data_IF_697857935657
#
_entry.id   IF_697857935657
#
_cell.length_a   1.000
_cell.length_b   1.000
_cell.length_c   1.000
_cell.angle_alpha   90.00
_cell.angle_beta   90.00
_cell.angle_gamma   90.00
#
_symmetry.space_group_name_H-M   'P 1'
#
loop_
_entity.id
_entity.type
_entity.pdbx_description
1 polymer ?
#
# COMPACT_ATOMS: atom_id res chain seq x y z
N UNK A 1 -34.33 2.22 -25.35
CA UNK A 1 -32.47 2.36 -25.45
C UNK A 1 -32.28 1.91 -23.88
N UNK A 2 -31.65 0.87 -24.31
CA UNK A 2 -31.05 0.08 -23.39
C UNK A 2 -29.72 0.10 -23.34
N UNK A 3 -29.31 -0.25 -22.38
CA UNK A 3 -27.85 0.12 -21.33
C UNK A 3 -26.63 -1.03 -22.40
N UNK A 4 -25.47 -0.27 -22.57
CA UNK A 4 -24.28 -1.02 -23.01
C UNK A 4 -23.05 -0.43 -22.29
N UNK A 5 -23.18 -1.25 -20.67
CA UNK A 5 -21.37 -0.62 -19.91
C UNK A 5 -20.62 -1.62 -21.08
N UNK A 6 -19.56 -0.70 -20.82
CA UNK A 6 -18.26 -1.36 -21.31
C UNK A 6 -17.31 -1.73 -20.00
N UNK A 7 -17.24 -3.09 -19.73
CA UNK A 7 -16.64 -3.39 -18.79
C UNK A 7 -15.20 -4.10 -19.57
N UNK A 8 -14.53 -3.40 -20.11
CA UNK A 8 -13.37 -3.34 -20.72
C UNK A 8 -11.92 -3.71 -20.15
N UNK A 9 -11.32 -5.15 -20.16
CA UNK A 9 -10.19 -4.96 -19.14
C UNK A 9 -9.93 -5.99 -17.82
N UNK A 10 -10.61 -7.42 -17.78
CA UNK A 10 -9.97 -8.21 -17.23
C UNK A 10 -9.63 -9.51 -18.16
N UNK A 11 -8.61 -9.59 -18.80
CA UNK A 11 -8.25 -11.42 -19.54
C UNK A 11 -7.99 -11.75 -18.13
N UNK A 12 -8.75 -12.70 -17.85
CA UNK A 12 -8.23 -13.76 -16.84
C UNK A 12 -7.70 -14.75 -18.22
N UNK A 13 -6.06 -14.87 -18.24
CA UNK A 13 -5.24 -15.86 -19.37
C UNK A 13 -5.65 -17.32 -18.13
N UNK A 14 -6.30 -18.02 -17.90
CA UNK A 14 -6.06 -19.68 -17.61
C UNK A 14 -5.42 -20.21 -18.93
N UNK A 15 -4.46 -21.23 -18.61
CA UNK A 15 -3.97 -22.26 -20.05
C UNK A 15 -2.20 -21.82 -20.12
N UNK A 16 -1.77 -22.17 -20.08
CA UNK A 16 -1.24 -24.03 -20.51
C UNK A 16 0.14 -24.64 -20.00
N UNK A 17 0.02 -25.60 -19.25
CA UNK A 17 0.70 -26.45 -18.61
C UNK A 17 1.25 -27.39 -20.12
N UNK A 18 2.42 -26.68 -20.94
CA UNK A 18 3.40 -27.74 -22.00
C UNK A 18 3.70 -26.99 -23.14
N UNK A 19 4.88 -26.98 -23.81
CA UNK A 19 5.23 -26.94 -24.94
C UNK A 19 6.12 -25.88 -25.48
N UNK A 20 7.22 -25.99 -25.52
CA UNK A 20 8.53 -24.97 -26.17
C UNK A 20 7.75 -24.22 -27.59
N UNK A 21 7.62 -23.05 -27.65
CA UNK A 21 7.93 -22.75 -29.51
C UNK A 21 8.74 -21.15 -28.85
N UNK A 22 9.66 -21.03 -29.10
CA UNK A 22 10.62 -20.13 -30.10
C UNK A 22 9.79 -19.29 -31.11
N UNK A 23 9.29 -18.11 -31.14
CA UNK A 23 8.66 -17.04 -32.24
C UNK A 23 8.52 -15.60 -32.13
N UNK A 24 9.73 -15.03 -32.50
CA UNK A 24 9.49 -14.06 -32.28
C UNK A 24 8.79 -13.37 -32.83
N UNK A 25 8.08 -11.99 -31.53
CA UNK A 25 7.64 -10.90 -31.27
C UNK A 25 8.16 -9.87 -30.33
N UNK A 26 8.64 -8.82 -30.47
CA UNK A 26 9.71 -8.14 -30.18
C UNK A 26 9.78 -8.48 -28.57
N UNK A 27 11.16 -8.65 -28.26
CA UNK A 27 11.50 -8.96 -26.60
C UNK A 27 11.90 -7.65 -26.10
N UNK A 28 10.35 -6.83 -25.34
CA UNK A 28 11.31 -6.29 -23.97
C UNK A 28 11.68 -7.21 -23.47
N UNK A 29 12.54 -7.38 -23.63
CA UNK A 29 13.46 -7.90 -22.71
C UNK A 29 12.92 -7.91 -21.02
N UNK A 30 12.73 -8.76 -20.21
CA UNK A 30 11.96 -8.41 -18.80
C UNK A 30 13.01 -7.80 -18.36
N UNK A 31 13.07 -6.22 -18.15
CA UNK A 31 13.55 -5.44 -16.71
C UNK A 31 13.31 -5.94 -15.77
N UNK A 32 13.17 -6.84 -15.26
CA UNK A 32 13.27 -7.46 -13.73
C UNK A 32 14.83 -6.92 -13.14
N UNK A 33 15.65 -6.02 -13.57
CA UNK A 33 17.01 -5.45 -12.88
C UNK A 33 16.42 -4.15 -12.48
N UNK A 34 15.49 -3.36 -12.82
CA UNK A 34 14.91 -1.97 -12.76
C UNK A 34 14.73 -1.90 -11.41
N UNK A 35 15.11 -1.13 -10.25
CA UNK A 35 14.83 -1.18 -9.09
C UNK A 35 13.67 0.08 -9.36
N UNK A 36 12.55 -0.43 -8.92
CA UNK A 36 11.46 0.36 -8.67
C UNK A 36 11.50 1.17 -7.75
N UNK A 37 10.60 2.26 -7.24
CA UNK A 37 9.74 3.04 -5.82
C UNK A 37 8.68 2.90 -5.63
N UNK A 38 8.96 2.85 -3.99
CA UNK A 38 7.36 3.36 -3.64
C UNK A 38 7.63 4.95 -2.67
N UNK A 39 7.46 5.38 -2.55
CA UNK A 39 7.63 7.11 -2.16
C UNK A 39 6.38 7.39 -0.79
N UNK A 40 6.73 6.97 0.11
CA UNK A 40 5.95 7.27 1.27
C UNK A 40 6.18 8.64 1.70
N UNK A 41 4.75 9.03 1.64
CA UNK A 41 4.23 10.41 1.77
C UNK A 41 3.98 11.25 2.85
N UNK A 42 4.39 12.24 3.70
CA UNK A 42 3.97 12.02 5.93
C UNK A 42 4.30 10.35 6.37
N UNK A 43 5.40 10.55 6.51
CA UNK A 43 6.05 9.08 7.28
C UNK A 43 6.82 9.80 8.33
N UNK A 44 6.47 9.40 9.72
CA UNK A 44 6.65 9.40 10.99
C UNK A 44 7.70 8.91 10.83
N UNK A 45 8.85 11.00 12.10
CA UNK A 45 9.87 10.74 12.47
C UNK A 45 10.22 9.10 13.15
N UNK A 46 11.45 8.77 13.12
CA UNK A 46 11.94 7.54 14.16
C UNK A 46 10.78 5.89 13.75
N UNK A 47 10.00 6.16 12.78
CA UNK A 47 9.17 4.79 11.91
C UNK A 47 9.70 4.43 10.81
N UNK A 48 9.94 2.72 10.70
CA UNK A 48 10.60 2.40 10.17
C UNK A 48 9.32 1.64 9.15
N UNK A 49 9.05 2.05 8.01
CA UNK A 49 8.18 1.61 6.50
C UNK A 49 8.24 -0.22 6.26
N UNK A 50 7.61 -1.24 6.64
CA UNK A 50 8.34 -2.97 6.06
C UNK A 50 7.11 -2.63 4.80
N UNK A 51 7.85 -3.60 3.42
CA UNK A 51 7.11 -3.67 2.62
C UNK A 51 6.89 -5.23 2.22
N UNK A 52 5.70 -5.68 2.37
CA UNK A 52 5.50 -7.27 1.85
C UNK A 52 5.14 -7.39 0.45
N UNK A 53 6.04 -7.91 -0.34
CA UNK A 53 5.79 -8.07 -1.82
C UNK A 53 4.50 -9.12 -2.01
N UNK A 54 3.16 -9.03 -2.27
CA UNK A 54 2.03 -9.96 -2.30
C UNK A 54 2.13 -10.19 -3.78
N UNK A 55 2.36 -9.47 -4.33
CA UNK A 55 1.71 -9.90 -6.11
C UNK A 55 3.15 -9.37 -7.00
N UNK A 56 3.29 -10.19 -8.26
CA UNK A 56 4.75 -9.18 -9.65
C UNK A 56 3.43 -9.06 -10.43
N UNK A 57 4.34 -7.92 -11.31
CA UNK A 57 3.54 -7.16 -12.47
C UNK A 57 4.15 -8.09 -13.73
N UNK A 58 3.26 -8.70 -14.66
CA UNK A 58 4.10 -9.19 -16.01
C UNK A 58 3.14 -8.22 -17.05
N UNK A 59 3.64 -8.45 -18.29
CA UNK A 59 2.43 -8.54 -19.57
C UNK A 59 2.34 -7.08 -19.77
N UNK A 60 3.21 -5.80 -19.08
CA UNK A 60 2.90 -4.21 -18.80
C UNK A 60 2.86 -3.78 -20.38
N UNK A 61 1.73 -3.66 -20.74
CA UNK A 61 1.46 -2.56 -21.91
C UNK A 61 1.43 -0.87 -21.80
N UNK A 62 1.53 -0.29 -22.87
CA UNK A 62 2.08 1.23 -22.71
C UNK A 62 1.48 1.58 -23.92
N UNK A 63 0.77 3.13 -23.50
CA UNK A 63 -0.17 4.10 -24.40
C UNK A 63 1.03 4.03 -26.00
N UNK A 64 0.45 4.59 -27.07
CA UNK A 64 1.51 4.33 -28.16
C UNK A 64 2.68 5.47 -27.90
N UNK A 65 2.99 6.54 -27.24
CA UNK A 65 3.69 7.36 -26.34
C UNK A 65 4.29 7.00 -25.26
N UNK A 66 4.47 5.25 -24.79
CA UNK A 66 5.26 4.79 -23.76
C UNK A 66 5.13 5.38 -22.69
N UNK A 67 4.25 6.30 -22.25
CA UNK A 67 3.96 7.39 -20.74
C UNK A 67 3.00 6.33 -20.07
N UNK A 68 2.03 5.98 -20.51
CA UNK A 68 0.66 5.18 -20.11
C UNK A 68 0.44 4.12 -19.48
N UNK A 69 0.98 3.48 -18.37
CA UNK A 69 0.24 1.98 -18.27
C UNK A 69 -1.22 1.95 -18.95
N UNK A 70 -1.22 0.85 -19.97
CA UNK A 70 -2.48 0.48 -20.43
C UNK A 70 -3.04 -0.42 -19.80
N UNK A 71 -2.09 -1.82 -19.79
CA UNK A 71 -3.07 -2.80 -18.53
C UNK A 71 -2.24 -3.88 -18.43
N UNK A 72 -1.58 -4.50 -17.41
CA UNK A 72 -0.71 -5.36 -16.98
C UNK A 72 -1.55 -6.66 -16.20
N UNK A 73 -0.89 -7.37 -16.17
CA UNK A 73 -1.50 -8.75 -15.73
C UNK A 73 -0.79 -9.04 -13.93
N UNK A 74 -1.36 -9.15 -13.06
CA UNK A 74 -1.41 -8.64 -11.82
C UNK A 74 -0.92 -10.87 -11.41
N UNK A 75 0.21 -11.54 -10.50
CA UNK A 75 0.35 -12.43 -10.47
C UNK A 75 0.45 -12.68 -8.76
N UNK A 76 -0.26 -13.27 -7.98
CA UNK A 76 0.10 -13.19 -6.34
C UNK A 76 1.78 -14.15 -6.84
N UNK A 77 2.26 -13.43 -5.39
CA UNK A 77 3.68 -14.30 -4.72
C UNK A 77 3.19 -15.48 -4.84
N UNK A 78 4.31 -16.74 -5.25
CA UNK A 78 3.84 -17.94 -5.12
C UNK A 78 4.26 -18.48 -3.59
N UNK A 79 3.59 -17.90 -2.70
CA UNK A 79 3.80 -18.59 -0.79
C UNK A 79 2.58 -19.03 -0.75
N UNK A 80 2.77 -20.29 0.05
CA UNK A 80 0.89 -20.99 0.16
C UNK A 80 0.59 -20.38 1.21
N UNK A 81 0.99 -19.45 2.46
CA UNK A 81 0.98 -19.02 3.66
C UNK A 81 0.21 -18.04 3.47
N UNK A 82 1.31 -17.14 2.43
CA UNK A 82 0.74 -15.80 2.19
C UNK A 82 -0.60 -15.96 0.97
N UNK A 83 -0.83 -16.62 0.20
CA UNK A 83 -1.88 -17.21 -0.70
C UNK A 83 -3.35 -17.69 0.86
N UNK A 84 -3.05 -18.33 2.05
CA UNK A 84 -4.03 -18.35 2.54
C UNK A 84 -4.43 -17.20 3.18
N UNK A 85 -3.72 -16.07 4.03
CA UNK A 85 -3.45 -15.40 4.41
C UNK A 85 -4.29 -13.71 3.62
N UNK A 86 -4.26 -13.98 2.58
CA UNK A 86 -4.69 -12.69 1.24
C UNK A 86 -6.59 -13.55 1.44
N UNK A 87 -7.09 -15.21 1.48
CA UNK A 87 -8.01 -15.31 0.78
C UNK A 87 -9.03 -15.39 2.16
N UNK A 88 -8.01 -15.22 3.67
CA UNK A 88 -8.50 -14.92 4.74
C UNK A 88 -9.28 -13.73 4.76
N UNK A 89 -8.36 -12.28 4.11
CA UNK A 89 -8.30 -11.09 4.19
C UNK A 89 -9.54 -10.72 2.86
N UNK A 90 -9.94 -11.54 2.08
CA UNK A 90 -10.86 -11.44 0.95
C UNK A 90 -11.85 -12.16 1.67
N UNK A 91 -12.03 -12.76 2.49
CA UNK A 91 -13.15 -13.26 2.97
C UNK A 91 -14.12 -11.95 4.44
N UNK A 92 -12.63 -11.27 4.94
CA UNK A 92 -13.27 -10.52 5.79
C UNK A 92 -13.73 -8.96 5.34
N UNK A 93 -13.75 -8.84 3.43
CA UNK A 93 -14.47 -8.10 2.37
C UNK A 93 -16.38 -8.60 2.77
N UNK A 94 -16.06 -9.79 2.95
CA UNK A 94 -17.36 -10.23 2.78
C UNK A 94 -17.60 -10.94 1.10
N UNK A 95 -16.78 -11.17 0.29
CA UNK A 95 -16.71 -11.82 -0.93
C UNK A 95 -16.31 -13.52 -0.53
N UNK A 96 -16.63 -13.87 -1.74
CA UNK A 96 -16.76 -15.10 -2.22
C UNK A 96 -15.35 -15.11 -3.09
N UNK A 97 -14.22 -15.88 -2.68
CA UNK A 97 -12.86 -15.84 -3.99
C UNK A 97 -13.50 -16.76 -5.31
N UNK A 98 -13.79 -16.13 -6.33
CA UNK A 98 -13.88 -17.63 -7.49
C UNK A 98 -13.41 -18.09 -7.91
N UNK A 99 -13.18 -19.69 -8.02
CA UNK A 99 -12.54 -20.48 -8.58
C UNK A 99 -11.20 -20.33 -9.42
N UNK A 100 -11.75 -19.79 -10.08
CA UNK A 100 -10.65 -18.94 -11.03
C UNK A 100 -9.47 -18.21 -10.89
N UNK A 101 -9.50 -17.56 -9.19
CA UNK A 101 -8.62 -16.90 -8.47
C UNK A 101 -8.12 -17.71 -7.33
N UNK A 102 -8.45 -18.75 -7.08
CA UNK A 102 -7.79 -19.68 -5.88
C UNK A 102 -6.20 -19.94 -5.77
N UNK A 103 -5.29 -19.57 -7.28
CA UNK A 103 -4.19 -19.52 -6.94
C UNK A 103 -3.76 -18.45 -7.38
N UNK A 104 -4.45 -17.44 -7.52
CA UNK A 104 -3.83 -15.94 -7.57
C UNK A 104 -4.94 -15.02 -6.95
N UNK A 105 -4.88 -14.70 -6.32
CA UNK A 105 -6.12 -14.09 -4.95
C UNK A 105 -5.72 -12.51 -5.27
N UNK A 106 -4.71 -12.20 -5.76
CA UNK A 106 -4.10 -10.97 -5.68
C UNK A 106 -5.17 -9.90 -7.28
N UNK A 107 -4.81 -11.07 -8.21
CA UNK A 107 -5.93 -10.59 -9.90
C UNK A 107 -7.44 -10.16 -8.84
N UNK A 108 -8.15 -11.23 -8.28
CA UNK A 108 -9.40 -10.43 -7.61
C UNK A 108 -9.53 -9.52 -6.52
N UNK A 109 -8.13 -9.51 -6.05
CA UNK A 109 -7.92 -8.07 -5.11
C UNK A 109 -8.03 -6.72 -6.03
N UNK A 110 -7.51 -6.97 -7.17
CA UNK A 110 -7.60 -6.11 -8.52
C UNK A 110 -8.66 -5.38 -9.00
N UNK A 111 -9.95 -6.08 -8.40
CA UNK A 111 -11.67 -5.85 -9.30
C UNK A 111 -12.11 -4.99 -7.70
N UNK A 112 -11.69 -4.82 -6.84
CA UNK A 112 -12.18 -4.84 -5.37
C UNK A 112 -12.43 -2.86 -5.63
N UNK A 113 -13.90 -2.64 -5.22
CA UNK A 113 -13.50 -0.96 -4.97
C UNK A 113 -12.42 -0.61 -3.89
N UNK A 114 -12.14 0.93 -3.75
CA UNK A 114 -11.60 1.60 -2.84
C UNK A 114 -12.13 1.19 -1.08
N UNK A 115 -13.29 1.31 -1.21
CA UNK A 115 -13.71 0.90 0.49
C UNK A 115 -13.07 -0.56 0.80
N UNK A 116 -13.54 -1.62 -0.08
CA UNK A 116 -13.30 -3.21 -0.19
C UNK A 116 -11.68 -3.37 -0.04
N UNK A 117 -10.70 -2.65 -0.79
CA UNK A 117 -9.44 -2.82 -0.69
C UNK A 117 -8.77 -2.47 0.76
N UNK A 118 -9.62 -1.50 0.96
CA UNK A 118 -9.19 -0.60 2.25
C UNK A 118 -9.53 -1.81 3.53
N UNK A 119 -10.53 -2.23 3.41
CA UNK A 119 -11.19 -3.58 4.45
C UNK A 119 -10.52 -4.66 4.11
N UNK A 120 -9.63 -5.04 3.16
CA UNK A 120 -8.96 -6.15 2.61
C UNK A 120 -7.29 -6.01 3.75
N UNK A 121 -7.05 -4.46 3.08
CA UNK A 121 -5.61 -4.31 4.29
C UNK A 121 -5.84 -4.02 5.33
N UNK A 122 -6.76 -3.37 6.05
CA UNK A 122 -7.38 -3.60 7.20
C UNK A 122 -6.95 -5.02 7.68
N UNK A 123 -6.91 -6.07 7.39
CA UNK A 123 -6.79 -7.51 8.03
C UNK A 123 -5.80 -7.42 8.54
N UNK A 124 -4.23 -7.12 8.07
CA UNK A 124 -2.88 -7.16 8.04
C UNK A 124 -2.74 -6.03 9.11
N UNK A 125 -3.63 -5.27 10.05
CA UNK A 125 -3.41 -5.10 11.40
C UNK A 125 -3.84 -5.36 12.44
N UNK A 126 -4.79 -6.23 11.78
CA UNK A 126 -5.43 -7.18 13.37
C UNK A 126 -5.06 -8.62 13.34
N UNK A 127 -4.10 -8.91 12.16
CA UNK A 127 -3.00 -10.16 12.01
C UNK A 127 -1.92 -10.31 11.52
N UNK A 128 -0.90 -8.90 12.01
CA UNK A 128 0.31 -8.46 10.99
C UNK A 128 1.22 -9.75 11.21
N UNK A 129 0.84 -10.67 12.10
CA UNK A 129 1.97 -12.19 11.38
C UNK A 129 1.63 -12.63 10.51
N UNK A 130 0.48 -13.14 9.92
CA UNK A 130 0.12 -13.45 8.60
C UNK A 130 0.73 -12.48 7.23
N UNK A 131 1.11 -11.89 7.48
CA UNK A 131 1.98 -11.09 6.72
C UNK A 131 3.76 -11.03 6.74
N UNK A 132 4.48 -11.50 7.41
CA UNK A 132 5.33 -12.14 7.93
C UNK A 132 5.93 -13.89 7.14
N UNK A 133 5.02 -14.31 6.55
CA UNK A 133 5.10 -15.13 6.13
C UNK A 133 5.33 -14.93 3.94
N UNK A 134 5.07 -13.49 4.14
CA UNK A 134 5.58 -12.89 3.21
C UNK A 134 7.09 -12.32 3.47
N UNK A 135 7.81 -12.48 1.97
CA UNK A 135 9.08 -12.16 2.21
C UNK A 135 9.22 -10.98 2.44
N UNK A 136 9.78 -9.92 3.51
CA UNK A 136 9.94 -8.53 3.61
C UNK A 136 10.86 -8.39 2.31
N UNK A 137 10.45 -7.63 1.48
CA UNK A 137 11.83 -7.57 0.00
C UNK A 137 12.05 -6.05 0.66
N UNK A 138 11.60 -4.85 1.31
CA UNK A 138 12.28 -3.51 1.63
C UNK A 138 11.96 -3.28 2.68
N UNK A 139 12.82 -2.21 3.14
CA UNK A 139 12.25 -1.29 4.63
C UNK A 139 12.98 -0.18 4.50
N UNK A 140 12.15 0.82 5.08
CA UNK A 140 12.32 2.36 4.47
C UNK A 140 12.55 2.79 6.26
N UNK A 141 13.41 3.43 7.12
CA UNK A 141 13.29 4.37 7.65
C UNK A 141 13.07 5.51 8.19
N UNK A 142 12.57 6.56 8.55
CA UNK A 142 12.04 7.71 8.94
C UNK A 142 13.32 8.12 9.88
N UNK A 143 14.27 8.97 9.50
CA UNK A 143 15.21 9.59 10.88
C UNK A 143 14.63 10.25 11.88
N UNK A 144 14.63 10.37 12.70
CA UNK A 144 13.94 10.73 14.08
C UNK A 144 14.21 12.46 13.74
N UNK A 145 14.86 12.66 13.04
CA UNK A 145 15.44 14.36 12.95
C UNK A 145 15.25 15.11 11.35
N UNK A 146 14.41 13.70 11.00
CA UNK A 146 14.16 14.36 9.40
C UNK A 146 12.89 15.11 9.58
N UNK A 147 13.03 16.17 8.61
CA UNK A 147 11.95 17.60 8.07
C UNK A 147 10.72 16.73 7.80
N UNK A 148 9.54 16.88 7.84
CA UNK A 148 8.10 16.45 6.95
C UNK A 148 8.34 16.27 6.00
N UNK A 149 7.96 15.16 4.97
CA UNK A 149 8.47 14.95 3.91
C UNK A 149 8.34 13.61 2.81
N UNK A 150 9.07 13.52 1.95
CA UNK A 150 8.87 12.73 1.08
C UNK A 150 10.06 11.61 1.06
N UNK A 151 9.68 10.02 1.46
CA UNK A 151 10.71 9.65 1.88
C UNK A 151 10.75 8.23 1.02
N UNK A 152 11.59 8.10 -0.27
CA UNK A 152 11.98 6.76 -1.22
C UNK A 152 12.09 5.70 -0.57
N UNK A 153 11.50 4.24 -0.98
CA UNK A 153 12.06 2.96 -0.81
C UNK A 153 12.30 2.57 -2.15
N UNK A 154 13.26 1.49 -2.66
CA UNK A 154 13.24 1.11 -3.62
C UNK A 154 12.57 -0.34 -3.43
N UNK A 155 12.40 -1.17 -4.15
CA UNK A 155 11.57 -2.01 -3.83
C UNK A 155 12.04 -2.55 -5.23
N UNK A 156 11.61 -4.49 -5.55
CA UNK A 156 11.32 -4.75 -7.05
C UNK A 156 9.61 -4.24 -7.48
N UNK A 157 9.42 -5.01 -9.06
CA UNK A 157 8.08 -4.38 -9.26
C UNK A 157 7.45 -5.24 -8.43
N UNK A 158 5.78 -4.91 -8.34
CA UNK A 158 5.01 -5.32 -7.80
C UNK A 158 4.29 -4.71 -6.88
N UNK A 159 3.39 -5.19 -6.14
CA UNK A 159 2.17 -5.36 -5.44
C UNK A 159 2.59 -5.38 -4.07
N UNK A 160 2.31 -4.04 -3.12
CA UNK A 160 3.22 -4.35 -1.91
C UNK A 160 2.18 -3.89 -0.55
N UNK A 161 1.89 -4.33 0.57
CA UNK A 161 1.27 -4.36 1.66
C UNK A 161 2.35 -3.70 2.66
N UNK A 162 2.08 -2.37 2.99
CA UNK A 162 3.06 -2.12 4.28
C UNK A 162 2.38 -1.47 5.52
N UNK A 163 3.77 -1.96 6.24
CA UNK A 163 3.38 -1.75 7.70
C UNK A 163 4.39 -0.70 8.50
N UNK A 164 3.94 -0.11 9.37
CA UNK A 164 4.86 0.54 10.31
C UNK A 164 5.20 -0.30 11.64
N UNK A 165 6.53 -0.52 11.85
CA UNK A 165 7.29 -1.03 13.08
C UNK A 165 6.69 -0.48 14.32
N UNK A 166 6.70 0.79 14.59
CA UNK A 166 5.95 1.31 15.67
C UNK A 166 4.25 1.62 15.85
N UNK A 167 3.66 0.73 15.02
CA UNK A 167 2.17 0.90 14.97
C UNK A 167 1.63 0.35 16.02
N UNK A 168 0.70 1.37 16.98
CA UNK A 168 -0.30 0.93 18.02
C UNK A 168 -1.58 0.90 17.00
N UNK A 169 -2.20 0.89 17.26
CA UNK A 169 -3.67 0.68 16.87
C UNK A 169 -4.30 2.10 15.66
N UNK A 170 -3.57 2.91 15.54
CA UNK A 170 -3.45 4.54 14.59
C UNK A 170 -2.89 3.70 13.26
N UNK A 171 -1.77 3.23 13.40
CA UNK A 171 -1.47 2.58 11.69
C UNK A 171 -2.53 1.96 11.06
N UNK A 172 -2.35 2.21 9.60
CA UNK A 172 -3.22 1.80 8.83
C UNK A 172 -2.39 0.92 7.80
N UNK A 173 -2.16 -0.52 7.35
CA UNK A 173 -1.37 -1.10 5.98
C UNK A 173 -1.85 -0.44 5.03
N UNK A 174 -0.78 0.42 4.52
CA UNK A 174 -1.27 0.39 2.77
C UNK A 174 -1.31 -0.68 1.61
N UNK A 175 -1.97 -0.65 0.77
CA UNK A 175 -1.55 -1.43 -0.41
C UNK A 175 -1.42 -0.68 -1.24
N UNK A 176 -0.23 -0.85 -1.72
CA UNK A 176 0.19 0.66 -3.24
C UNK A 176 0.84 -0.33 -3.77
N UNK A 177 0.54 -0.17 -5.07
CA UNK A 177 1.89 -0.64 -6.44
C UNK A 177 3.03 -0.03 -5.84
N UNK A 178 4.37 -0.57 -6.75
CA UNK A 178 5.44 0.42 -7.16
C UNK A 178 5.47 0.94 -7.94
N UNK A 179 6.02 1.62 -8.46
CA UNK A 179 6.38 2.49 -9.81
C UNK A 179 6.34 1.29 -11.05
N UNK A 180 5.87 1.05 -12.17
CA UNK A 180 6.53 0.02 -13.23
C UNK A 180 7.25 0.28 -14.26
N UNK A 181 8.17 -0.07 -14.25
CA UNK A 181 9.25 0.20 -15.71
C UNK A 181 9.79 1.72 -15.79
N UNK A 182 10.33 2.22 -14.38
CA UNK A 182 10.05 4.18 -13.76
C UNK A 182 9.12 4.68 -14.11
N UNK A 183 7.69 4.02 -14.78
CA UNK A 183 6.33 4.63 -15.15
C UNK A 183 5.58 4.68 -13.65
N UNK A 184 5.13 6.04 -13.32
CA UNK A 184 4.08 6.74 -12.78
C UNK A 184 2.27 6.51 -12.57
N UNK A 185 2.06 6.69 -13.87
CA UNK A 185 0.85 7.08 -14.50
C UNK A 185 0.30 5.35 -15.31
N UNK A 186 -0.95 5.22 -14.36
CA UNK A 186 -2.04 4.38 -14.60
C UNK A 186 -3.07 4.51 -15.85
N UNK A 187 -3.54 4.31 -16.50
CA UNK A 187 -4.57 4.12 -17.40
C UNK A 187 -5.88 4.61 -16.31
N UNK A 188 -6.85 5.42 -16.31
CA UNK A 188 -7.73 5.11 -15.00
C UNK A 188 -9.43 5.22 -15.72
N UNK A 189 -10.05 4.78 -16.41
CA UNK A 189 -11.21 5.45 -16.65
C UNK A 189 -12.07 6.50 -16.00
N UNK A 190 -10.97 7.01 -15.93
CA UNK A 190 -11.91 9.23 -15.03
C UNK A 190 -13.11 8.67 -15.70
N UNK A 191 -14.45 9.04 -14.22
CA UNK A 191 -15.23 9.54 -14.21
C UNK A 191 -15.10 10.97 -13.68
N UNK A 192 -15.87 11.83 -14.51
CA UNK A 192 -15.90 13.18 -14.35
C UNK A 192 -15.52 13.89 -12.46
N UNK A 193 -16.06 13.23 -11.74
CA UNK A 193 -15.52 13.32 -10.20
C UNK A 193 -13.92 12.87 -9.43
N UNK A 194 -13.45 11.92 -10.74
CA UNK A 194 -11.96 11.50 -9.99
C UNK A 194 -10.78 11.78 -11.04
N UNK A 195 -11.20 13.16 -11.68
CA UNK A 195 -10.39 13.96 -12.57
C UNK A 195 -9.27 14.31 -11.99
N UNK A 196 -9.64 14.95 -10.43
CA UNK A 196 -8.58 15.21 -9.95
C UNK A 196 -7.34 14.61 -9.09
N UNK A 197 -7.55 13.15 -9.28
CA UNK A 197 -6.47 12.03 -9.07
C UNK A 197 -5.32 12.01 -10.08
N UNK A 198 -4.38 12.47 -9.84
CA UNK A 198 -3.03 12.16 -10.23
C UNK A 198 -2.62 10.98 -10.23
N UNK A 199 -3.04 10.07 -11.14
CA UNK A 199 -2.61 8.22 -11.11
C UNK A 199 -1.17 8.24 -10.77
N UNK A 200 -0.81 8.30 -9.72
CA UNK A 200 0.57 8.09 -9.58
C UNK A 200 0.63 7.33 -8.75
N UNK A 201 1.47 5.84 -9.33
CA UNK A 201 2.17 4.75 -9.17
C UNK A 201 3.12 4.96 -7.98
N UNK A 202 3.54 4.33 -7.00
CA UNK A 202 4.75 3.85 -5.95
C UNK A 202 4.58 5.13 -5.55
N UNK A 203 3.52 5.75 -4.89
CA UNK A 203 3.18 6.61 -3.62
C UNK A 203 2.18 6.31 -2.93
N UNK A 204 1.99 6.76 -1.58
CA UNK A 204 1.19 6.55 -0.76
C UNK A 204 1.52 7.37 0.47
N UNK A 205 0.15 7.95 1.13
CA UNK A 205 0.22 8.80 1.94
C UNK A 205 -0.07 8.00 3.85
N UNK A 206 0.82 8.25 4.09
CA UNK A 206 1.04 7.72 5.61
C UNK A 206 -0.20 8.05 6.34
N UNK A 207 -1.09 7.13 7.02
CA UNK A 207 -2.08 7.88 7.68
C UNK A 207 -2.10 7.56 9.15
N UNK A 208 -1.12 7.43 9.78
CA UNK A 208 -0.75 7.46 11.03
C UNK A 208 -0.19 8.62 11.34
N UNK A 209 -0.87 9.18 12.79
CA UNK A 209 -1.10 10.53 13.72
C UNK A 209 -0.35 9.50 15.06
N UNK A 210 1.01 10.57 15.04
CA UNK A 210 1.57 10.11 16.15
C UNK A 210 0.37 10.69 17.60
N UNK A 211 0.19 9.91 18.47
CA UNK A 211 0.05 10.60 19.55
C UNK A 211 0.04 11.72 20.38
N UNK A 212 -0.55 12.50 20.35
CA UNK A 212 -0.39 13.99 20.73
C UNK A 212 0.48 13.77 21.81
N UNK A 213 1.43 14.84 22.05
CA UNK A 213 2.63 14.67 23.12
C UNK A 213 1.39 14.30 24.07
N UNK A 214 1.51 13.76 25.54
CA UNK A 214 0.18 14.27 26.47
C UNK A 214 0.23 15.28 26.99
N UNK A 215 -0.73 16.09 27.25
CA UNK A 215 -0.61 17.16 27.61
C UNK A 215 -0.40 17.59 28.90
N UNK A 216 0.57 17.92 29.34
CA UNK A 216 1.51 19.05 30.19
C UNK A 216 0.45 19.93 31.05
N UNK A 217 -0.07 19.49 32.36
CA UNK A 217 -0.47 19.88 33.24
C UNK A 217 0.41 20.59 34.00
N UNK A 218 0.05 22.31 34.18
CA UNK A 218 1.06 23.06 35.30
C UNK A 218 0.18 23.59 35.74
N UNK A 219 1.04 23.50 37.35
CA UNK A 219 0.26 24.94 37.98
C UNK A 219 1.08 25.92 37.82
N UNK A 220 0.69 27.20 38.45
CA UNK A 220 1.26 28.37 38.41
C UNK A 220 0.69 28.88 39.72
N UNK A 221 1.69 29.39 40.42
CA UNK A 221 1.94 29.90 41.97
C UNK A 221 1.66 31.51 41.97
N UNK A 222 2.36 31.99 40.43
CA UNK A 222 2.02 33.70 40.42
C UNK A 222 1.51 33.60 38.86
N UNK A 223 1.40 35.47 38.63
CA UNK A 223 0.90 35.84 37.39
C UNK A 223 2.21 35.58 36.04
N UNK A 224 3.45 35.17 36.66
CA UNK A 224 4.52 34.93 36.37
C UNK A 224 4.40 32.94 35.95
N UNK A 225 4.50 32.78 34.63
CA UNK A 225 4.50 31.48 34.04
C UNK A 225 5.60 30.62 34.21
N UNK A 226 5.85 30.57 35.99
CA UNK A 226 7.21 29.86 36.16
C UNK A 226 6.24 27.95 36.07
N UNK A 227 6.56 27.34 35.21
CA UNK A 227 6.35 25.59 35.02
C UNK A 227 6.25 24.90 37.15
N UNK A 228 5.75 25.18 37.84
CA UNK A 228 5.89 24.07 38.85
C UNK A 228 5.34 22.80 38.99
N UNK A 229 6.11 21.66 38.53
CA UNK A 229 5.77 20.76 38.48
C UNK A 229 5.63 20.36 39.60
N UNK A 230 6.24 20.84 41.02
CA UNK A 230 5.67 20.31 42.29
C UNK A 230 5.52 21.44 43.25
N UNK A 231 4.49 21.85 44.29
CA UNK A 231 3.99 23.33 44.95
C UNK A 231 3.24 22.67 46.29
N UNK A 232 3.07 23.43 47.38
CA UNK A 232 2.71 23.30 48.54
C UNK A 232 1.55 24.71 48.60
N UNK A 233 0.40 24.67 48.64
CA UNK A 233 -0.05 25.06 48.75
C UNK A 233 -0.97 25.57 50.15
N UNK A 234 -1.75 26.63 50.76
CA UNK A 234 -2.47 26.16 52.22
C UNK A 234 -3.92 25.86 51.53
N UNK A 235 -4.46 25.48 52.78
CA UNK A 235 -6.14 25.20 52.64
C UNK A 235 -6.93 26.31 52.15
N UNK A 236 -7.65 26.80 50.97
CA UNK A 236 -8.30 28.16 50.05
C UNK A 236 -7.47 28.55 49.69
N UNK A 237 -6.40 28.29 49.25
CA UNK A 237 -5.67 29.03 48.18
C UNK A 237 -5.99 28.85 46.69
N UNK A 238 -6.35 29.55 45.79
CA UNK A 238 -7.00 29.25 44.30
C UNK A 238 -5.58 28.84 43.14
N UNK A 239 -5.51 27.02 42.89
CA UNK A 239 -4.29 26.76 42.09
C UNK A 239 -4.79 26.83 40.59
#
# INVERSE_FOLDING_TARGET
MGLRKLMAGIAAAATLLGGAMLGTASAYAEDNGATQTITIMNGQQGHTYKAYKVADFSNVQFSEDGETITSMDIDTVDNTELVTALKQAIAKVGKDLPAEYENNPMAFVATLSASEARTFANYFNEDSSSLSNGTESASATIPADSAPGAHVMNVPQGWYLITDSQGDSHFKTALVASTVSGKTTFKTDKTTEQSALTDTLGSFYVKSENAPNAPEKNAYQTNEYLNVKTGTVNIGDTV
#
